data_IF_911376062317
#
_entry.id   IF_911376062317
#
_cell.length_a   1.000
_cell.length_b   1.000
_cell.length_c   1.000
_cell.angle_alpha   90.00
_cell.angle_beta   90.00
_cell.angle_gamma   90.00
#
_symmetry.space_group_name_H-M   'P 1'
#
loop_
_entity.id
_entity.type
_entity.pdbx_description
1 polymer ?
#
# COMPACT_ATOMS: atom_id res chain seq x y z
N UNK A 1 -18.05 -2.40 23.97
CA UNK A 1 -17.58 -1.69 23.06
C UNK A 1 -17.76 -3.00 21.85
N UNK A 2 -18.51 -2.70 20.78
CA UNK A 2 -18.99 -4.13 20.14
C UNK A 2 -17.54 -4.17 19.48
N UNK A 3 -17.42 -5.66 19.32
CA UNK A 3 -16.25 -6.57 18.46
C UNK A 3 -15.97 -6.08 17.00
N UNK A 4 -14.96 -4.79 16.79
CA UNK A 4 -14.92 -4.05 15.95
C UNK A 4 -14.08 -4.99 15.44
N UNK A 5 -14.91 -5.59 14.02
CA UNK A 5 -13.83 -6.48 12.96
C UNK A 5 -13.01 -5.83 12.12
N UNK A 6 -11.56 -5.54 11.88
CA UNK A 6 -10.63 -4.96 10.74
C UNK A 6 -10.29 -6.17 9.95
N UNK A 7 -10.54 -6.03 8.50
CA UNK A 7 -10.10 -6.21 7.64
C UNK A 7 -8.45 -5.63 7.57
N UNK A 8 -7.14 -6.23 7.09
CA UNK A 8 -6.20 -5.59 6.62
C UNK A 8 -6.05 -6.18 5.28
N UNK A 9 -5.68 -5.37 4.13
CA UNK A 9 -6.23 -5.77 2.84
C UNK A 9 -4.30 -5.53 2.47
N UNK A 10 -3.47 -6.45 1.81
CA UNK A 10 -2.79 -6.27 1.63
C UNK A 10 -2.68 -6.32 -0.45
N UNK A 11 -1.96 -5.76 -1.19
CA UNK A 11 -2.08 -5.81 -2.16
C UNK A 11 -1.34 -6.91 -2.90
N UNK A 12 -0.78 -7.99 -2.32
CA UNK A 12 0.06 -9.35 -2.35
C UNK A 12 -1.09 -10.11 -1.81
N UNK A 13 -0.42 -11.15 -1.15
CA UNK A 13 -0.56 -12.36 -0.25
C UNK A 13 -1.04 -12.70 1.09
N UNK A 14 -1.65 -12.44 1.31
CA UNK A 14 -2.01 -12.58 2.83
C UNK A 14 -1.76 -14.16 3.42
N UNK A 15 -1.20 -14.68 4.72
CA UNK A 15 -0.75 -13.11 5.66
C UNK A 15 0.74 -13.04 5.36
N UNK A 16 0.63 -11.60 5.89
CA UNK A 16 1.88 -10.76 5.71
C UNK A 16 2.86 -11.45 6.85
N UNK A 17 3.74 -11.94 6.82
CA UNK A 17 4.80 -12.81 7.45
C UNK A 17 6.28 -11.27 8.18
N UNK A 18 6.23 -10.46 7.25
CA UNK A 18 6.87 -9.52 7.49
C UNK A 18 6.57 -8.11 8.52
N UNK A 19 5.31 -8.32 8.69
CA UNK A 19 4.17 -7.53 9.42
C UNK A 19 3.84 -8.11 10.33
N UNK A 20 4.51 -9.55 10.74
CA UNK A 20 3.46 -10.19 11.90
C UNK A 20 3.46 -9.90 12.94
N UNK A 21 4.80 -9.24 13.96
CA UNK A 21 4.54 -8.64 14.75
C UNK A 21 3.50 -7.31 15.05
N UNK A 22 3.84 -6.76 13.87
CA UNK A 22 2.76 -5.25 14.20
C UNK A 22 0.95 -5.82 14.01
N UNK A 23 1.08 -6.66 13.47
CA UNK A 23 0.02 -7.33 13.39
C UNK A 23 -1.04 -7.76 14.45
N UNK A 24 0.23 -8.68 14.84
CA UNK A 24 -0.01 -9.11 16.77
C UNK A 24 0.20 -8.15 17.59
N UNK A 25 0.54 -6.79 17.34
CA UNK A 25 0.22 -5.67 18.26
C UNK A 25 -1.46 -5.28 18.46
N UNK A 26 -1.57 -5.19 17.45
CA UNK A 26 -3.13 -4.80 17.10
C UNK A 26 -4.21 -5.51 17.70
N UNK A 27 -3.75 -7.31 17.73
CA UNK A 27 -4.25 -8.13 18.39
C UNK A 27 -4.32 -8.00 19.64
N UNK A 28 -2.96 -7.80 20.51
CA UNK A 28 -3.13 -7.45 21.75
C UNK A 28 -3.57 -6.00 22.26
N UNK A 29 -3.81 -5.77 21.37
CA UNK A 29 -4.73 -4.26 21.77
C UNK A 29 -5.96 -3.98 21.60
N UNK A 30 -6.17 -5.41 21.72
CA UNK A 30 -7.73 -6.33 21.54
C UNK A 30 -8.86 -5.83 20.27
N UNK A 31 -8.49 -5.52 19.16
CA UNK A 31 -8.63 -5.55 17.83
C UNK A 31 -8.83 -6.75 17.31
N UNK A 32 -9.75 -7.18 16.65
CA UNK A 32 -10.31 -8.35 15.84
C UNK A 32 -9.69 -8.33 14.54
N UNK A 33 -8.70 -8.61 14.12
CA UNK A 33 -7.75 -8.06 13.05
C UNK A 33 -8.23 -9.71 11.77
N UNK A 34 -8.58 -9.69 10.58
CA UNK A 34 -8.15 -10.17 9.99
C UNK A 34 -7.38 -9.82 8.30
N UNK A 35 -6.37 -10.82 7.80
CA UNK A 35 -5.72 -10.26 7.00
C UNK A 35 -6.12 -11.16 5.81
N UNK A 36 -6.47 -10.30 4.71
CA UNK A 36 -6.65 -10.75 3.52
C UNK A 36 -5.79 -9.94 2.12
N UNK A 37 -5.29 -11.04 1.54
CA UNK A 37 -4.43 -10.34 -0.59
C UNK A 37 -5.43 -10.44 -1.00
N UNK A 38 -4.91 -9.28 -1.85
CA UNK A 38 -5.57 -9.18 -3.28
C UNK A 38 -5.53 -10.47 -4.44
N UNK A 39 -3.93 -11.22 -3.97
CA UNK A 39 -3.58 -11.98 -5.03
C UNK A 39 -4.17 -13.44 -4.51
N UNK A 40 -4.61 -13.47 -3.30
CA UNK A 40 -5.36 -14.92 -2.54
C UNK A 40 -5.93 -15.65 -3.49
N UNK A 41 -6.77 -15.20 -3.97
CA UNK A 41 -7.64 -16.29 -5.07
C UNK A 41 -6.93 -16.61 -6.46
N UNK A 42 -5.82 -15.98 -6.97
CA UNK A 42 -5.17 -16.20 -7.97
C UNK A 42 -4.40 -16.86 -8.46
N UNK A 43 -4.54 -17.67 -9.20
CA UNK A 43 -3.00 -18.57 -10.03
C UNK A 43 -2.01 -18.30 -10.29
N UNK A 44 -0.88 -18.76 -9.93
CA UNK A 44 0.25 -18.02 -10.04
C UNK A 44 0.33 -17.24 -11.86
N UNK A 45 0.24 -17.81 -12.60
CA UNK A 45 -0.73 -17.62 -14.41
C UNK A 45 -0.99 -16.59 -14.38
N UNK A 46 -1.87 -16.09 -13.30
CA UNK A 46 -2.83 -15.13 -13.45
C UNK A 46 -2.00 -13.56 -13.06
N UNK A 47 -1.37 -14.65 -11.93
CA UNK A 47 -0.76 -13.12 -11.57
C UNK A 47 0.42 -12.66 -12.41
N UNK A 48 0.80 -13.16 -12.80
CA UNK A 48 1.95 -13.34 -14.14
C UNK A 48 1.29 -12.32 -15.15
N UNK A 49 -0.01 -12.28 -15.28
CA UNK A 49 -0.31 -11.70 -16.36
C UNK A 49 -0.61 -10.09 -16.17
N UNK A 50 -0.76 -9.91 -14.51
CA UNK A 50 -0.66 -8.75 -14.22
C UNK A 50 0.20 -7.80 -13.77
N UNK A 51 1.31 -8.18 -14.47
CA UNK A 51 3.04 -7.85 -14.26
C UNK A 51 2.90 -6.56 -15.49
N UNK A 52 3.38 -5.29 -15.23
CA UNK A 52 3.56 -4.09 -15.84
C UNK A 52 4.14 -4.29 -17.27
N UNK A 53 3.92 -3.67 -18.09
CA UNK A 53 3.98 -3.22 -19.60
C UNK A 53 4.77 -1.67 -19.40
N UNK A 54 5.94 -2.00 -20.24
CA UNK A 54 6.48 -0.81 -20.93
C UNK A 54 5.68 0.34 -20.97
N UNK A 55 4.27 0.09 -21.40
CA UNK A 55 3.67 1.86 -21.20
C UNK A 55 2.77 1.86 -19.44
N UNK A 56 2.67 1.01 -18.53
CA UNK A 56 2.31 1.53 -17.21
C UNK A 56 3.67 2.29 -16.34
N UNK A 57 3.02 3.31 -16.32
CA UNK A 57 2.91 4.32 -15.44
C UNK A 57 3.81 4.30 -14.09
N UNK A 58 2.55 3.58 -13.19
CA UNK A 58 2.29 3.53 -11.99
C UNK A 58 2.55 2.11 -11.75
N UNK A 59 3.40 1.63 -11.04
CA UNK A 59 3.67 0.06 -10.45
C UNK A 59 3.76 -0.04 -9.39
N UNK A 60 3.19 -0.88 -8.63
CA UNK A 60 3.72 -1.51 -7.68
C UNK A 60 4.18 -2.91 -6.98
N UNK A 61 4.60 -2.67 -5.99
CA UNK A 61 5.64 -3.60 -5.44
C UNK A 61 5.60 -4.40 -4.35
N UNK A 62 4.80 -6.23 -4.86
CA UNK A 62 4.66 -6.84 -3.40
C UNK A 62 5.05 -7.79 -2.85
N UNK A 63 4.78 -8.89 -1.87
CA UNK A 63 5.17 -9.80 -1.70
C UNK A 63 4.22 -11.19 -2.17
N UNK A 64 4.60 -12.25 -2.22
CA UNK A 64 4.10 -13.27 -2.53
C UNK A 64 4.30 -14.25 -0.78
N UNK A 65 3.11 -14.97 -0.79
CA UNK A 65 3.35 -16.32 0.36
C UNK A 65 4.54 -16.87 0.07
N UNK A 66 5.37 -17.59 -0.92
CA UNK A 66 6.52 -17.43 -0.79
C UNK A 66 7.41 -17.12 -0.68
N UNK A 67 7.45 -15.93 -0.40
CA UNK A 67 8.54 -14.31 -0.28
C UNK A 67 9.51 -13.75 -1.92
N UNK A 68 8.20 -14.53 -3.19
CA UNK A 68 8.98 -13.91 -4.17
C UNK A 68 8.67 -12.39 -4.13
N UNK A 69 9.11 -11.34 -4.30
CA UNK A 69 8.67 -9.84 -4.81
C UNK A 69 8.10 -10.17 -6.11
N UNK A 70 6.98 -9.47 -6.02
CA UNK A 70 6.37 -9.40 -7.59
C UNK A 70 6.27 -7.81 -8.05
N UNK A 71 6.50 -7.51 -9.29
CA UNK A 71 5.72 -5.57 -9.83
C UNK A 71 4.67 -6.25 -10.47
N UNK A 72 3.78 -5.46 -9.72
CA UNK A 72 2.37 -5.59 -10.65
C UNK A 72 1.90 -4.05 -11.22
N UNK A 73 0.92 -3.80 -12.29
CA UNK A 73 0.32 -2.65 -13.11
C UNK A 73 -0.67 -2.70 -11.87
N UNK A 74 -0.59 -1.19 -11.57
CA UNK A 74 -2.12 -0.31 -10.74
C UNK A 74 -2.85 -0.12 -11.12
N UNK A 75 -2.85 -0.37 -12.96
CA UNK A 75 -4.34 -0.62 -13.83
C UNK A 75 -4.99 -2.06 -14.13
N UNK A 76 -4.11 -2.93 -14.11
CA UNK A 76 -4.22 -4.29 -14.03
C UNK A 76 -5.03 -4.96 -12.89
N UNK A 77 -3.88 -4.52 -11.39
CA UNK A 77 -4.22 -4.97 -10.19
C UNK A 77 -6.00 -3.86 -9.47
N UNK A 78 -6.73 -2.92 -10.25
CA UNK A 78 -7.74 -2.16 -9.55
C UNK A 78 -8.80 -2.69 -9.64
N UNK A 79 -9.08 -3.34 -10.90
CA UNK A 79 -10.09 -4.45 -10.89
C UNK A 79 -10.56 -5.54 -9.24
N UNK A 80 -9.53 -6.11 -9.15
CA UNK A 80 -8.94 -7.09 -7.98
C UNK A 80 -9.33 -6.12 -6.81
N UNK A 81 -8.69 -5.06 -7.02
CA UNK A 81 -8.83 -4.54 -5.27
C UNK A 81 -10.20 -4.48 -5.16
N UNK A 82 -10.78 -3.29 -6.42
CA UNK A 82 -12.34 -3.16 -5.98
C UNK A 82 -12.83 -4.46 -5.71
N UNK A 83 -12.83 -5.56 -6.20
CA UNK A 83 -13.65 -6.73 -5.78
C UNK A 83 -13.43 -6.82 -4.20
N UNK A 84 -11.91 -7.41 -4.03
CA UNK A 84 -11.74 -7.55 -2.76
C UNK A 84 -12.27 -7.01 -1.50
N UNK A 85 -12.29 -5.29 -1.92
CA UNK A 85 -12.98 -4.60 -0.99
C UNK A 85 -14.44 -4.48 -0.78
N UNK A 86 -15.03 -4.91 -1.91
CA UNK A 86 -16.18 -5.29 -2.21
C UNK A 86 -16.87 -6.16 -1.05
N UNK A 87 -15.98 -7.16 -1.58
CA UNK A 87 -16.41 -8.68 -0.98
C UNK A 87 -16.20 -8.79 1.10
N UNK A 88 -15.68 -7.39 1.27
CA UNK A 88 -15.29 -7.21 2.67
C UNK A 88 -16.08 -6.02 3.39
N UNK A 89 -17.17 -5.89 2.58
CA UNK A 89 -18.10 -4.40 3.15
C UNK A 89 -18.39 -4.34 5.29
N UNK A 90 -19.00 -6.00 5.32
CA UNK A 90 -18.99 -5.83 6.88
C UNK A 90 -18.35 -5.72 7.91
N UNK A 91 -17.18 -5.56 7.08
CA UNK A 91 -16.30 -5.10 8.48
C UNK A 91 -16.36 -3.77 8.63
N UNK A 92 -16.08 -3.67 10.14
CA UNK A 92 -16.06 -2.11 10.49
C UNK A 92 -15.27 -1.18 9.53
N UNK A 93 -13.79 -1.76 9.53
CA UNK A 93 -12.21 -1.15 8.70
C UNK A 93 -11.91 -1.90 8.30
N UNK A 94 -11.73 -1.09 6.95
CA UNK A 94 -10.27 -2.21 5.90
C UNK A 94 -9.35 -1.14 5.55
N UNK A 95 -8.72 -1.61 6.19
CA UNK A 95 -7.00 -1.01 6.02
C UNK A 95 -6.35 -1.27 5.08
N UNK A 96 -6.27 -0.50 4.14
CA UNK A 96 -5.62 -1.13 2.69
C UNK A 96 -4.23 -0.96 2.67
N UNK A 97 -3.34 -1.75 3.07
CA UNK A 97 -1.85 -1.42 3.66
C UNK A 97 -1.23 -1.43 2.04
N UNK A 98 -1.38 -0.66 1.68
CA UNK A 98 -0.65 0.01 0.34
C UNK A 98 -0.43 2.17 0.61
N UNK A 99 1.21 2.17 0.24
CA UNK A 99 1.18 3.55 0.09
C UNK A 99 1.27 4.44 -1.33
N UNK A 100 0.52 3.40 -2.44
CA UNK A 100 0.03 4.07 -3.43
C UNK A 100 -1.17 5.17 -3.31
N UNK A 101 -0.74 5.89 -4.16
CA UNK A 101 -2.41 6.89 -4.34
C UNK A 101 -3.59 6.17 -4.74
N UNK A 102 -4.34 5.73 -4.12
CA UNK A 102 -5.37 5.01 -4.30
C UNK A 102 -7.18 6.06 -4.45
N UNK A 103 -6.47 6.97 -3.43
CA UNK A 103 -7.92 7.73 -3.08
C UNK A 103 -9.06 7.91 -4.04
N UNK A 104 -8.54 8.81 -5.12
CA UNK A 104 -9.08 9.64 -6.60
C UNK A 104 -9.90 8.17 -7.13
N UNK A 105 -9.26 6.72 -7.01
CA UNK A 105 -10.10 5.74 -7.81
C UNK A 105 -10.95 4.50 -6.79
N UNK A 106 -10.82 4.41 -5.36
CA UNK A 106 -11.61 4.22 -4.29
C UNK A 106 -12.38 4.56 -3.43
N UNK A 107 -13.66 4.41 -3.51
CA UNK A 107 -14.66 5.21 -2.17
C UNK A 107 -15.80 4.04 -1.78
N UNK A 108 -15.13 4.17 -0.38
CA UNK A 108 -15.48 2.91 0.54
C UNK A 108 -15.60 3.81 1.60
N UNK A 109 -16.88 3.80 2.35
CA UNK A 109 -17.09 4.63 3.76
C UNK A 109 -16.23 4.02 4.91
N UNK A 110 -15.98 2.38 4.99
CA UNK A 110 -14.81 2.30 5.61
C UNK A 110 -13.48 2.05 5.48
N UNK A 111 -13.08 2.82 4.32
CA UNK A 111 -11.95 2.64 3.96
C UNK A 111 -11.01 3.04 4.62
N UNK A 112 -10.06 2.61 5.22
CA UNK A 112 -8.44 3.82 5.54
C UNK A 112 -7.66 3.42 4.57
N UNK A 113 -6.86 4.63 3.96
CA UNK A 113 -5.42 4.76 2.79
C UNK A 113 -4.52 5.36 3.49
N UNK A 114 -3.45 4.51 4.32
CA UNK A 114 -2.48 5.38 4.54
C UNK A 114 -1.42 6.20 4.10
N UNK A 115 -1.85 6.20 2.66
CA UNK A 115 -1.05 7.35 2.12
C UNK A 115 -2.26 8.65 2.31
N UNK A 116 -3.43 8.36 2.19
CA UNK A 116 -3.98 9.44 2.50
C UNK A 116 -3.94 9.33 3.83
N UNK A 117 -3.97 9.16 4.93
CA UNK A 117 -4.21 9.37 5.98
C UNK A 117 -2.14 10.40 6.20
N UNK A 118 -1.16 9.66 6.02
CA UNK A 118 -0.35 10.48 6.11
C UNK A 118 0.31 11.42 5.34
N UNK A 119 -0.63 11.88 4.42
CA UNK A 119 -0.72 13.17 3.54
C UNK A 119 -1.55 14.14 4.41
N UNK A 120 -2.78 14.23 4.75
CA UNK A 120 -3.26 14.70 5.21
C UNK A 120 -2.51 15.15 7.12
N UNK A 121 -1.88 14.26 7.44
CA UNK A 121 -0.82 14.19 8.65
C UNK A 121 0.19 15.66 8.47
N UNK A 122 0.66 15.53 7.03
CA UNK A 122 1.97 16.04 6.82
C UNK A 122 1.51 17.47 6.74
N UNK A 123 0.27 17.53 5.68
CA UNK A 123 -0.49 18.73 5.78
C UNK A 123 -0.55 19.66 6.93
N UNK A 124 -0.78 19.27 8.19
CA UNK A 124 -0.79 20.12 9.20
C UNK A 124 0.66 20.34 10.05
N UNK A 125 1.86 20.19 9.31
CA UNK A 125 2.70 20.39 9.69
C UNK A 125 2.96 22.30 9.16
N UNK A 126 3.94 22.86 9.77
CA UNK A 126 4.60 23.59 9.15
C UNK A 126 5.28 23.67 7.45
N UNK A 127 4.72 24.54 6.55
CA UNK A 127 4.87 24.03 5.36
C UNK A 127 6.19 25.10 4.92
N UNK A 128 7.30 25.11 5.69
CA UNK A 128 8.61 25.77 5.04
C UNK A 128 9.48 24.24 5.48
N UNK A 129 9.07 23.30 5.22
CA UNK A 129 10.30 22.05 5.85
C UNK A 129 10.35 21.57 4.27
N UNK A 130 11.44 20.74 3.86
CA UNK A 130 11.10 20.07 2.78
C UNK A 130 11.13 18.61 3.57
N UNK A 131 10.41 17.74 2.53
CA UNK A 131 10.22 16.49 3.08
C UNK A 131 11.27 15.48 2.20
N UNK A 132 12.14 14.36 3.47
CA UNK A 132 12.28 13.68 2.57
C UNK A 132 11.70 11.86 2.81
N UNK A 133 11.75 11.89 1.04
CA UNK A 133 10.82 10.42 1.43
C UNK A 133 11.69 9.82 0.59
N UNK A 134 11.24 8.51 0.88
CA UNK A 134 12.14 6.58 0.75
C UNK A 134 11.04 6.26 0.10
N UNK A 135 10.83 5.69 -0.79
CA UNK A 135 9.85 4.91 -1.87
C UNK A 135 10.75 3.53 -2.32
N UNK A 136 9.89 2.64 -2.69
CA UNK A 136 10.38 1.13 -2.91
C UNK A 136 10.92 1.12 -4.30
N UNK A 137 10.75 2.27 -5.11
CA UNK A 137 10.99 1.96 -6.17
C UNK A 137 11.54 3.50 -7.18
N UNK A 138 12.59 3.43 -8.06
CA UNK A 138 13.22 4.67 -8.59
C UNK A 138 12.07 5.52 -9.36
N UNK A 139 11.21 4.22 -10.04
CA UNK A 139 10.44 5.07 -11.17
C UNK A 139 9.45 5.94 -10.33
N UNK A 140 8.82 5.45 -9.62
CA UNK A 140 7.94 6.14 -8.34
C UNK A 140 8.37 7.91 -8.27
N UNK A 141 9.82 8.26 -8.75
CA UNK A 141 9.93 9.42 -8.04
C UNK A 141 9.37 10.50 -8.41
N UNK A 142 8.97 10.64 -10.10
CA UNK A 142 7.81 11.63 -10.66
C UNK A 142 6.54 11.88 -9.72
N UNK A 143 5.89 10.73 -9.91
CA UNK A 143 4.26 10.73 -9.22
C UNK A 143 4.48 10.79 -7.86
N UNK A 144 5.15 10.53 -7.18
CA UNK A 144 5.51 10.85 -5.99
C UNK A 144 6.13 12.25 -5.75
N UNK A 145 6.63 12.66 -6.40
CA UNK A 145 7.46 14.68 -6.49
C UNK A 145 6.27 15.16 -6.58
N UNK A 146 5.53 14.85 -7.56
CA UNK A 146 4.10 15.97 -8.35
C UNK A 146 3.25 15.90 -7.43
N UNK A 147 3.05 14.49 -6.51
CA UNK A 147 1.93 14.60 -5.67
C UNK A 147 1.42 15.29 -4.54
N UNK A 148 3.08 15.50 -4.06
CA UNK A 148 3.90 16.27 -3.03
C UNK A 148 3.61 17.67 -3.18
N UNK A 149 4.19 18.08 -4.27
CA UNK A 149 4.58 19.31 -4.85
C UNK A 149 2.92 20.10 -5.17
N UNK A 150 2.10 19.22 -5.44
CA UNK A 150 0.35 19.88 -5.57
C UNK A 150 -0.29 19.67 -4.00
N UNK A 151 0.70 19.11 -3.07
CA UNK A 151 0.46 19.40 -1.26
C UNK A 151 1.24 20.45 -1.06
N UNK A 152 1.88 21.33 -1.65
CA UNK A 152 2.96 22.59 -1.08
C UNK A 152 4.14 22.20 -0.68
N UNK A 153 4.87 20.85 -0.91
CA UNK A 153 6.45 20.78 0.08
C UNK A 153 6.93 20.31 -1.24
N UNK A 154 8.30 20.68 -0.91
CA UNK A 154 9.45 19.89 -1.51
C UNK A 154 10.04 18.67 -0.93
N UNK A 155 10.20 18.10 -1.55
CA UNK A 155 10.85 16.82 -1.53
C UNK A 155 11.90 16.71 -2.30
N UNK A 156 12.55 15.84 -1.40
CA UNK A 156 13.74 15.35 -1.82
C UNK A 156 13.12 13.38 -1.87
N UNK A 157 13.76 12.60 -3.18
CA UNK A 157 13.16 11.59 -3.22
C UNK A 157 14.75 10.47 -3.22
N UNK A 158 14.29 9.45 -2.61
CA UNK A 158 15.18 8.23 -2.61
C UNK A 158 14.95 7.19 -2.47
N UNK A 159 15.02 5.71 -3.08
CA UNK A 159 14.87 4.65 -3.56
C UNK A 159 15.21 3.44 -2.74
N UNK A 160 14.58 2.38 -1.53
CA UNK A 160 15.41 1.42 -1.39
C UNK A 160 13.91 0.07 -1.11
N UNK A 161 14.24 -0.73 -1.82
CA UNK A 161 13.17 -2.05 -1.20
C UNK A 161 12.84 -2.57 -0.14
N UNK A 162 11.95 -2.17 0.67
CA UNK A 162 11.29 -2.85 1.84
C UNK A 162 11.65 -4.33 2.00
N UNK A 163 11.76 -4.77 1.53
CA UNK A 163 12.43 -6.34 1.48
C UNK A 163 13.17 -6.74 1.22
N UNK A 164 14.62 -5.68 0.91
CA UNK A 164 15.70 -6.08 0.44
C UNK A 164 16.50 -4.61 1.04
N UNK A 165 16.37 -3.89 2.38
CA UNK A 165 16.91 -2.63 2.45
C UNK A 165 18.45 -2.72 2.20
N UNK A 166 18.81 -1.41 1.37
CA UNK A 166 20.13 -1.40 1.77
C UNK A 166 20.35 -0.01 1.97
N UNK A 167 21.49 0.24 2.93
CA UNK A 167 21.66 1.35 3.56
C UNK A 167 22.36 2.50 2.89
N UNK A 168 23.12 2.12 2.06
CA UNK A 168 23.81 2.43 0.56
C UNK A 168 23.32 2.51 -0.28
N UNK A 169 21.81 2.58 -0.60
CA UNK A 169 20.91 3.06 -1.61
C UNK A 169 20.48 4.27 -1.13
N UNK A 170 20.27 4.79 -0.54
CA UNK A 170 20.07 5.90 0.51
C UNK A 170 20.89 7.34 0.63
N UNK A 171 22.24 6.90 -0.20
CA UNK A 171 23.14 7.95 -0.14
C UNK A 171 23.39 8.63 -1.00
#
# INVERSE_FOLDING_TARGET
>A
MENSKIAIVTIGQAPRKDMAEDIQQLRQGGLHVHEFGVLDSLSPSKIATLSPSQEDTDVLVTLLTNGQQVRLSKAKLMPHIQQCLHDLHDFTWILLMCTGDFASKLSFKNLLLPDRMMTNLVKGLHTELAIGLIGPEPDQQITVAEKWQKAHFDVNYSASSPYRFNAHDLL
#
